data_IF_502126546449
#
_entry.id   IF_502126546449
#
_cell.length_a   1.000
_cell.length_b   1.000
_cell.length_c   1.000
_cell.angle_alpha   90.00
_cell.angle_beta   90.00
_cell.angle_gamma   90.00
#
_symmetry.space_group_name_H-M   'P 1'
#
loop_
_entity.id
_entity.type
_entity.pdbx_description
1 polymer ?
#
# COMPACT_ATOMS: atom_id res chain seq x y z
N UNK A 1 -5.33 -23.53 9.52
CA UNK A 1 -4.69 -22.58 8.84
C UNK A 1 -3.06 -21.97 8.54
N UNK A 2 -2.36 -22.63 8.28
CA UNK A 2 -1.06 -22.03 8.47
C UNK A 2 -0.50 -20.71 8.15
N UNK A 3 -1.20 -19.42 8.80
CA UNK A 3 -0.61 -18.80 8.79
C UNK A 3 0.76 -18.32 9.46
N UNK A 4 2.05 -19.16 9.10
CA UNK A 4 3.22 -19.17 9.73
C UNK A 4 3.18 -17.74 10.19
N UNK A 5 4.24 -17.72 11.03
CA UNK A 5 4.86 -16.42 11.45
C UNK A 5 5.76 -15.59 10.59
N UNK A 6 4.91 -14.83 10.09
CA UNK A 6 5.81 -13.93 8.92
C UNK A 6 6.87 -12.68 9.72
N UNK A 7 7.26 -12.55 9.63
CA UNK A 7 8.48 -11.59 9.87
C UNK A 7 9.05 -10.66 8.66
N UNK A 8 8.08 -9.20 8.40
CA UNK A 8 8.17 -8.07 7.42
C UNK A 8 9.63 -7.01 8.00
N UNK A 9 10.61 -7.43 7.27
CA UNK A 9 11.07 -6.39 7.53
C UNK A 9 11.60 -5.44 6.29
N UNK A 10 11.61 -3.88 6.48
CA UNK A 10 11.72 -2.90 5.74
C UNK A 10 12.44 -2.23 6.32
N UNK A 11 13.12 -2.08 5.55
CA UNK A 11 14.34 -0.81 5.73
C UNK A 11 14.73 0.01 4.40
N UNK A 12 14.43 1.46 4.52
CA UNK A 12 14.52 3.06 3.24
C UNK A 12 16.22 3.55 3.48
N UNK A 13 16.64 3.19 2.67
CA UNK A 13 17.82 3.46 2.24
C UNK A 13 17.30 5.65 1.71
N UNK A 14 18.23 6.29 2.50
CA UNK A 14 17.69 7.18 2.29
C UNK A 14 19.11 8.27 1.15
N UNK A 15 19.70 7.24 0.70
CA UNK A 15 20.60 8.14 -0.95
C UNK A 15 20.09 7.92 -1.89
N UNK A 16 18.37 7.08 -1.99
CA UNK A 16 17.93 7.28 -3.57
C UNK A 16 17.44 5.68 -3.53
N UNK A 17 16.67 5.75 -4.80
CA UNK A 17 16.40 4.51 -5.29
C UNK A 17 18.03 3.67 -5.62
N UNK A 18 17.79 2.52 -5.23
CA UNK A 18 18.83 1.42 -5.93
C UNK A 18 18.64 0.90 -7.41
N UNK A 19 20.03 1.26 -7.82
CA UNK A 19 19.86 0.91 -9.22
C UNK A 19 19.57 -0.16 -9.91
N UNK A 20 19.25 -0.12 -11.42
CA UNK A 20 19.01 -1.68 -11.73
C UNK A 20 20.40 -2.61 -11.41
N UNK A 21 20.12 -3.52 -11.13
CA UNK A 21 21.02 -4.65 -11.21
C UNK A 21 20.26 -6.29 -10.35
N UNK A 22 21.54 -6.96 -10.20
CA UNK A 22 21.28 -8.35 -9.23
C UNK A 22 21.41 -7.65 -7.73
N UNK A 23 20.79 -7.76 -6.85
CA UNK A 23 20.96 -7.65 -5.01
C UNK A 23 20.17 -9.22 -4.66
N UNK A 24 21.54 -9.32 -3.65
CA UNK A 24 21.16 -10.41 -2.51
C UNK A 24 21.18 -9.80 -1.53
N UNK A 25 20.08 -10.40 -0.55
CA UNK A 25 19.39 -10.33 0.64
C UNK A 25 20.04 -11.29 1.44
N UNK A 26 21.06 -11.60 2.54
CA UNK A 26 21.24 -12.22 3.60
C UNK A 26 20.94 -11.68 4.94
N UNK A 27 20.51 -12.66 5.76
CA UNK A 27 19.91 -12.98 6.74
C UNK A 27 20.65 -13.60 7.98
N UNK A 28 21.77 -13.35 8.51
CA UNK A 28 22.65 -13.81 9.26
C UNK A 28 21.94 -14.22 10.95
N UNK A 29 21.24 -15.05 11.29
CA UNK A 29 21.06 -15.49 12.35
C UNK A 29 22.01 -15.83 13.61
N UNK A 30 21.08 -15.45 14.73
CA UNK A 30 21.90 -15.10 16.04
C UNK A 30 22.97 -16.27 16.00
N UNK A 31 22.59 -17.80 15.63
CA UNK A 31 23.56 -18.93 15.55
C UNK A 31 24.80 -18.65 14.36
N UNK A 32 24.76 -18.15 13.96
CA UNK A 32 25.76 -17.94 12.78
C UNK A 32 25.26 -18.80 11.70
N UNK A 33 23.81 -19.31 11.15
CA UNK A 33 23.35 -19.47 10.53
C UNK A 33 22.95 -18.02 8.78
N UNK A 34 23.01 -18.60 8.03
CA UNK A 34 22.97 -17.52 6.71
C UNK A 34 21.42 -18.06 5.93
N UNK A 35 20.87 -17.27 5.95
CA UNK A 35 19.54 -17.18 4.79
C UNK A 35 19.73 -16.59 3.50
N UNK A 36 19.70 -16.73 2.32
CA UNK A 36 19.90 -16.18 0.96
C UNK A 36 18.77 -15.74 0.11
N UNK A 37 18.56 -14.62 -0.35
CA UNK A 37 18.04 -14.67 -1.63
C UNK A 37 18.24 -13.74 -2.45
N UNK A 38 18.14 -13.92 -4.11
CA UNK A 38 18.54 -12.81 -4.82
C UNK A 38 17.38 -12.42 -5.68
N UNK A 39 17.39 -11.26 -6.18
CA UNK A 39 16.38 -9.95 -6.93
C UNK A 39 17.64 -9.56 -7.90
N UNK A 40 16.72 -9.92 -9.24
CA UNK A 40 17.28 -8.95 -10.43
C UNK A 40 16.43 -7.91 -9.96
N UNK A 41 16.46 -6.54 -9.96
CA UNK A 41 15.98 -4.96 -9.81
C UNK A 41 16.26 -4.38 -10.98
N UNK A 42 14.65 -4.48 -12.07
CA UNK A 42 14.67 -3.72 -13.04
C UNK A 42 13.54 -2.70 -13.25
N UNK A 43 13.58 -1.76 -12.30
CA UNK A 43 12.66 -0.63 -12.50
C UNK A 43 12.51 0.21 -13.74
N UNK A 44 11.04 0.07 -14.16
CA UNK A 44 10.78 1.17 -14.74
C UNK A 44 10.39 2.53 -14.56
N UNK A 45 10.71 3.50 -14.55
CA UNK A 45 10.65 4.63 -14.26
C UNK A 45 9.63 5.27 -14.96
N UNK A 46 8.92 5.03 -15.87
CA UNK A 46 8.00 5.80 -16.88
C UNK A 46 6.55 5.56 -15.74
N UNK A 47 6.20 4.55 -15.16
CA UNK A 47 5.16 5.05 -14.13
C UNK A 47 5.43 6.23 -12.82
N UNK A 48 6.62 6.09 -12.84
CA UNK A 48 6.97 7.52 -11.84
C UNK A 48 6.98 8.49 -12.56
N UNK A 49 7.17 8.57 -13.79
CA UNK A 49 6.83 9.90 -14.85
C UNK A 49 5.59 10.24 -14.89
N UNK A 50 4.60 9.37 -15.15
CA UNK A 50 3.16 9.62 -15.62
C UNK A 50 2.67 9.83 -14.38
N UNK A 51 2.54 9.40 -13.10
CA UNK A 51 2.22 9.67 -11.89
C UNK A 51 2.44 10.89 -11.44
N UNK A 52 3.77 11.74 -11.86
CA UNK A 52 4.14 12.86 -11.48
C UNK A 52 3.45 13.91 -12.34
N UNK A 53 3.06 13.64 -13.60
CA UNK A 53 2.80 14.37 -14.57
C UNK A 53 1.11 14.18 -14.55
N UNK A 54 0.67 13.91 -13.77
CA UNK A 54 -1.12 13.42 -13.67
C UNK A 54 -1.66 14.56 -12.66
N UNK A 55 -2.55 15.20 -12.75
CA UNK A 55 -3.54 15.68 -11.75
C UNK A 55 -4.31 14.70 -10.30
N UNK A 56 -3.62 14.81 -9.19
CA UNK A 56 -4.31 13.76 -8.17
C UNK A 56 -5.07 13.74 -7.29
N UNK A 57 -6.46 13.39 -7.56
CA UNK A 57 -7.32 13.21 -6.23
C UNK A 57 -7.33 12.31 -5.78
N UNK A 58 -8.11 12.70 -4.54
CA UNK A 58 -7.90 11.39 -3.41
C UNK A 58 -9.10 11.87 -2.45
N UNK A 59 -10.49 10.61 -2.50
CA UNK A 59 -11.43 10.72 -1.46
C UNK A 59 -11.82 9.88 -1.00
N UNK A 60 -12.21 9.75 0.12
CA UNK A 60 -12.42 10.81 1.03
C UNK A 60 -11.26 11.70 2.01
N UNK A 61 -11.15 12.94 2.00
CA UNK A 61 -9.90 13.68 2.63
C UNK A 61 -10.64 14.72 3.73
N UNK A 62 -10.17 15.15 4.57
CA UNK A 62 -10.50 16.31 5.49
C UNK A 62 -11.91 15.98 6.23
N UNK A 63 -12.41 17.00 6.66
CA UNK A 63 -14.09 16.94 7.13
C UNK A 63 -14.93 16.67 6.36
N UNK A 64 -15.40 15.43 6.42
CA UNK A 64 -16.46 14.48 5.05
C UNK A 64 -17.83 14.17 5.73
N UNK A 65 -18.63 14.71 5.17
CA UNK A 65 -20.03 14.01 5.82
C UNK A 65 -19.91 12.57 5.52
N UNK A 66 -19.50 11.74 5.66
CA UNK A 66 -19.55 10.42 5.36
C UNK A 66 -20.98 9.21 6.43
N UNK A 67 -21.68 9.14 5.38
CA UNK A 67 -22.59 8.16 6.25
C UNK A 67 -22.05 6.62 6.59
N UNK A 68 -21.83 6.62 7.79
CA UNK A 68 -21.11 5.08 8.23
C UNK A 68 -21.81 4.13 8.37
N UNK A 69 -23.76 4.28 7.37
CA UNK A 69 -24.78 3.46 7.61
C UNK A 69 -24.13 2.83 6.46
N UNK A 70 -23.90 3.44 5.32
CA UNK A 70 -23.43 3.05 3.83
C UNK A 70 -22.09 2.75 3.76
N UNK A 71 -22.14 1.61 2.41
CA UNK A 71 -20.71 1.15 2.08
C UNK A 71 -19.68 2.58 2.21
N UNK A 72 -18.34 2.90 2.71
CA UNK A 72 -17.63 3.60 2.05
C UNK A 72 -16.50 3.64 0.72
N UNK A 73 -16.60 4.75 -0.02
CA UNK A 73 -15.31 4.03 -0.48
C UNK A 73 -14.06 5.55 -0.44
N UNK A 74 -12.81 4.36 -1.03
CA UNK A 74 -11.73 5.43 -0.94
C UNK A 74 -11.39 5.28 -2.18
N UNK A 75 -10.48 6.36 -2.68
CA UNK A 75 -10.72 6.71 -4.22
C UNK A 75 -9.52 6.83 -4.38
N UNK A 76 -8.58 6.71 -5.33
CA UNK A 76 -7.65 7.51 -5.82
C UNK A 76 -6.97 7.52 -7.44
N UNK A 77 -6.06 8.44 -8.01
CA UNK A 77 -5.99 8.81 -9.28
C UNK A 77 -5.12 7.64 -9.57
N UNK A 78 -5.02 6.84 -10.64
CA UNK A 78 -4.07 5.64 -11.03
C UNK A 78 -3.60 6.39 -12.24
N UNK A 79 -1.80 5.80 -12.24
CA UNK A 79 -1.33 6.38 -13.89
C UNK A 79 -1.56 5.37 -14.92
N UNK A 80 -2.11 5.83 -16.03
CA UNK A 80 -2.57 5.13 -17.29
C UNK A 80 -1.61 4.25 -18.22
N UNK A 81 -2.02 3.51 -19.40
CA UNK A 81 -0.90 2.82 -20.05
C UNK A 81 0.05 1.79 -19.77
N UNK A 82 -0.48 1.04 -18.66
CA UNK A 82 0.63 -0.08 -18.04
C UNK A 82 -0.73 -1.36 -17.04
N UNK A 83 0.30 -2.42 -16.60
CA UNK A 83 -0.45 -2.77 -15.59
C UNK A 83 -0.09 -2.75 -14.58
N UNK A 84 -0.64 -1.90 -13.17
CA UNK A 84 -0.65 -1.50 -12.64
C UNK A 84 -1.27 -2.10 -11.19
N UNK A 85 -0.53 -2.16 -10.08
CA UNK A 85 -1.69 -2.88 -9.00
C UNK A 85 -1.62 -1.96 -7.84
N UNK A 86 -2.84 -1.46 -7.15
CA UNK A 86 -2.82 -0.68 -5.64
C UNK A 86 -3.56 -1.63 -4.91
N UNK A 87 -2.54 -1.45 -3.88
CA UNK A 87 -2.89 -1.90 -2.07
C UNK A 87 -2.97 -0.75 -1.33
N UNK A 88 -4.08 -0.61 -0.91
CA UNK A 88 -4.95 0.21 -0.01
C UNK A 88 -4.89 0.44 1.53
N UNK A 89 -4.30 0.51 2.46
CA UNK A 89 -5.03 0.32 3.67
C UNK A 89 -5.76 1.65 4.71
N UNK A 90 -6.32 0.95 5.20
CA UNK A 90 -7.23 2.25 6.29
C UNK A 90 -6.98 1.96 8.17
N UNK A 91 -6.67 2.47 8.55
CA UNK A 91 -6.23 2.50 10.10
C UNK A 91 -7.37 3.58 10.78
N UNK A 92 -7.93 3.51 12.23
CA UNK A 92 -8.08 4.49 12.89
C UNK A 92 -6.65 5.62 13.04
N UNK A 93 -6.75 6.99 13.05
CA UNK A 93 -5.83 7.96 13.03
C UNK A 93 -5.64 8.05 14.97
N UNK A 94 -4.27 7.84 14.80
CA UNK A 94 -3.79 7.38 16.34
C UNK A 94 -2.53 8.73 16.39
N UNK A 95 -2.69 9.83 16.67
CA UNK A 95 -0.80 10.18 17.00
C UNK A 95 0.37 9.21 17.30
N UNK A 96 1.08 9.45 16.67
CA UNK A 96 2.48 9.08 16.67
C UNK A 96 2.66 7.68 17.11
N UNK A 97 1.71 6.81 16.16
CA UNK A 97 1.39 5.17 15.88
C UNK A 97 1.85 5.17 14.87
N UNK A 98 2.82 4.20 14.65
CA UNK A 98 2.94 3.44 13.29
C UNK A 98 2.01 2.84 12.14
N UNK A 99 1.83 3.47 10.98
CA UNK A 99 0.96 3.11 10.84
C UNK A 99 0.59 1.68 9.83
N UNK A 100 1.46 0.76 9.84
CA UNK A 100 1.56 -0.44 9.39
C UNK A 100 0.91 -1.23 10.67
N UNK A 101 0.63 -0.77 11.76
CA UNK A 101 0.19 -1.67 13.29
C UNK A 101 -1.28 -1.24 13.16
N UNK A 102 -2.03 -2.22 13.30
CA UNK A 102 -3.48 -2.02 13.83
C UNK A 102 -4.55 -1.49 12.69
N UNK A 103 -4.22 -2.22 11.42
CA UNK A 103 -4.82 -1.79 10.20
C UNK A 103 -6.18 -2.60 10.18
N UNK A 104 -7.07 -1.91 10.14
CA UNK A 104 -8.83 -1.97 10.26
C UNK A 104 -9.14 -2.55 9.33
N UNK A 105 -8.57 -1.94 7.64
CA UNK A 105 -9.59 -2.53 6.93
C UNK A 105 -7.94 -2.36 5.39
N UNK A 106 -8.00 -3.24 4.53
CA UNK A 106 -7.76 -3.69 3.30
C UNK A 106 -8.11 -3.92 2.29
N UNK A 107 -7.18 -4.17 0.79
CA UNK A 107 -7.34 -4.72 -0.20
C UNK A 107 -6.43 -5.41 -0.17
N UNK A 108 -6.24 -6.98 -0.79
CA UNK A 108 -5.47 -8.38 -0.55
C UNK A 108 -4.73 -8.21 -1.92
N UNK A 109 -4.21 -7.42 -2.55
CA UNK A 109 -3.24 -7.79 -3.84
C UNK A 109 -2.75 -8.70 -3.98
N UNK A 110 -1.44 -9.71 -2.67
CA UNK A 110 -0.65 -9.81 -3.14
C UNK A 110 -1.12 -11.71 -2.30
N UNK A 111 -2.05 -11.84 -1.36
CA UNK A 111 -2.35 -13.10 -1.16
C UNK A 111 -3.75 -13.42 -2.04
N UNK A 112 -4.10 -12.77 -2.92
CA UNK A 112 -5.75 -12.93 -3.84
C UNK A 112 -4.66 -13.54 -5.06
N UNK A 113 -4.77 -14.22 -6.05
CA UNK A 113 -4.66 -14.80 -7.36
C UNK A 113 -5.19 -14.22 -8.30
N UNK A 114 -4.55 -13.87 -9.89
CA UNK A 114 -5.24 -13.75 -10.43
C UNK A 114 -5.18 -11.82 -11.18
N UNK A 115 -6.00 -10.76 -11.35
CA UNK A 115 -6.01 -9.44 -11.41
C UNK A 115 -6.11 -8.79 -10.17
N UNK A 116 -5.73 -9.49 -8.93
CA UNK A 116 -6.07 -8.67 -7.63
C UNK A 116 -5.38 -7.41 -7.68
N UNK A 117 -5.60 -6.33 -7.40
CA UNK A 117 -5.64 -4.99 -7.29
C UNK A 117 -5.13 -4.14 -8.74
N UNK A 118 -5.34 -5.14 -10.13
CA UNK A 118 -4.76 -4.75 -10.91
C UNK A 118 -6.00 -3.33 -11.07
N UNK A 119 -5.23 -2.35 -11.51
CA UNK A 119 -5.59 -0.84 -12.06
C UNK A 119 -7.10 -0.33 -11.20
N UNK A 120 -6.78 -1.06 -10.06
CA UNK A 120 -7.93 -0.44 -9.09
C UNK A 120 -7.66 0.77 -8.23
N UNK A 121 -8.52 1.98 -8.41
CA UNK A 121 -8.71 3.31 -8.03
C UNK A 121 -9.85 3.47 -6.98
N UNK A 122 -10.31 2.55 -6.86
CA UNK A 122 -11.30 2.53 -5.46
C UNK A 122 -11.27 1.23 -4.44
N UNK A 123 -11.22 1.63 -3.43
CA UNK A 123 -11.42 0.48 -2.31
C UNK A 123 -12.80 0.74 -1.42
N UNK A 124 -13.85 -0.25 -1.50
CA UNK A 124 -14.98 -0.28 -0.93
C UNK A 124 -14.88 -0.71 0.10
N UNK A 125 -14.78 -0.16 1.70
CA UNK A 125 -14.91 -0.43 2.82
C UNK A 125 -16.80 -0.75 3.53
N UNK A 126 -16.86 -2.05 3.69
CA UNK A 126 -18.01 -2.78 4.29
C UNK A 126 -18.66 -1.61 5.39
N UNK A 127 -20.25 -1.84 5.43
CA UNK A 127 -20.71 -1.38 6.46
C UNK A 127 -20.58 -1.92 8.17
N UNK A 128 -20.45 -0.75 8.76
CA UNK A 128 -20.19 -1.18 10.20
C UNK A 128 -18.48 -1.42 10.26
N UNK A 129 -17.54 -0.62 9.69
CA UNK A 129 -16.15 -0.43 9.87
C UNK A 129 -15.75 0.71 9.92
N UNK A 130 -16.64 1.56 9.58
CA UNK A 130 -16.67 3.44 9.81
C UNK A 130 -17.53 3.31 11.02
N UNK A 131 -17.19 4.20 11.89
CA UNK A 131 -17.50 4.26 13.40
C UNK A 131 -18.03 5.96 13.11
N UNK A 132 -19.17 6.38 13.52
CA UNK A 132 -19.31 8.31 13.61
C UNK A 132 -18.30 8.42 14.64
N UNK A 133 -18.16 10.00 14.74
CA UNK A 133 -17.33 10.89 15.36
C UNK A 133 -15.74 10.07 15.55
N UNK A 134 -15.52 9.86 14.48
CA UNK A 134 -14.01 9.08 14.47
C UNK A 134 -13.13 9.26 13.18
N UNK A 135 -12.34 9.57 13.58
CA UNK A 135 -10.99 10.30 12.51
C UNK A 135 -10.24 8.96 12.09
N UNK A 136 -10.28 8.58 10.30
CA UNK A 136 -8.93 7.84 9.95
C UNK A 136 -8.07 8.29 8.71
N UNK A 137 -6.89 7.01 8.70
CA UNK A 137 -5.93 7.67 7.93
C UNK A 137 -6.11 6.52 7.02
N UNK A 138 -5.97 6.20 5.62
CA UNK A 138 -6.03 5.96 4.87
C UNK A 138 -4.67 5.99 3.93
N UNK A 139 -4.32 5.33 3.27
CA UNK A 139 -2.62 5.31 2.28
C UNK A 139 -2.78 3.99 1.62
N UNK A 140 -2.26 4.36 0.02
CA UNK A 140 -2.41 3.34 -1.48
C UNK A 140 -0.71 3.35 -2.05
N UNK A 141 -0.60 2.28 -1.86
CA UNK A 141 0.66 1.82 -2.66
C UNK A 141 -0.04 1.64 -4.15
N UNK A 142 0.96 2.18 -5.32
CA UNK A 142 1.02 1.58 -6.58
C UNK A 142 2.23 0.78 -7.14
N UNK A 143 1.87 -0.62 -7.64
CA UNK A 143 2.95 -1.52 -8.03
C UNK A 143 3.03 -2.10 -9.00
N UNK A 144 4.14 -1.66 -9.48
CA UNK A 144 4.69 -2.72 -10.75
C UNK A 144 3.80 -4.40 -11.06
N UNK A 145 3.58 -5.05 -9.96
CA UNK A 145 3.49 -5.94 -9.52
C UNK A 145 2.31 -6.39 -8.23
N UNK A 146 1.81 -7.46 -9.10
CA UNK A 146 0.74 -8.39 -7.36
C UNK A 146 1.84 -9.13 -6.84
N UNK A 147 2.73 -9.35 -7.03
CA UNK A 147 3.33 -10.41 -6.70
C UNK A 147 4.71 -10.15 -5.93
N UNK A 148 4.46 -9.70 -4.15
CA UNK A 148 5.38 -9.23 -3.91
C UNK A 148 7.24 -9.64 -3.94
N UNK A 149 7.49 -10.99 -4.56
CA UNK A 149 8.89 -10.70 -4.89
C UNK A 149 9.41 -10.01 -6.12
N UNK A 150 8.63 -10.10 -6.96
CA UNK A 150 8.81 -9.31 -8.69
C UNK A 150 8.07 -8.01 -8.59
N UNK A 151 7.67 -7.11 -7.64
CA UNK A 151 7.90 -5.92 -7.13
C UNK A 151 9.05 -4.98 -7.42
N UNK A 152 9.16 -4.41 -8.49
CA UNK A 152 10.39 -3.30 -8.71
C UNK A 152 10.26 -1.92 -8.59
N UNK A 153 8.99 -1.55 -8.22
CA UNK A 153 8.46 -0.22 -8.70
C UNK A 153 7.30 -0.05 -7.54
N UNK A 154 7.70 0.82 -6.61
CA UNK A 154 6.30 0.98 -5.75
C UNK A 154 6.48 2.29 -5.15
N UNK A 155 4.99 3.37 -6.05
CA UNK A 155 5.19 4.70 -5.44
C UNK A 155 3.78 4.52 -4.53
N UNK A 156 4.57 5.34 -3.25
CA UNK A 156 3.81 5.56 -2.07
C UNK A 156 2.67 6.78 -2.41
N UNK A 157 1.91 6.69 -2.08
CA UNK A 157 0.66 8.08 -2.30
C UNK A 157 1.01 8.35 -1.03
N UNK A 158 0.36 9.86 -1.24
CA UNK A 158 0.29 10.78 0.32
C UNK A 158 -1.07 10.24 1.24
N UNK A 159 -0.21 10.46 2.69
CA UNK A 159 -1.49 9.72 3.36
C UNK A 159 -2.37 10.65 3.36
N UNK A 160 -4.15 10.24 3.21
CA UNK A 160 -5.24 10.65 3.47
C UNK A 160 -5.43 10.59 4.80
N UNK A 161 -6.42 11.95 4.86
CA UNK A 161 -7.31 11.66 6.33
C UNK A 161 -8.52 11.76 6.40
N UNK A 162 -9.46 11.48 7.01
CA UNK A 162 -10.80 11.85 6.64
C UNK A 162 -11.38 11.64 8.53
N UNK A 163 -12.21 12.52 8.40
CA UNK A 163 -13.55 12.66 9.75
C UNK A 163 -14.91 11.71 9.59
N UNK A 164 -15.46 10.95 9.83
CA UNK A 164 -16.64 10.35 9.71
C UNK A 164 -17.80 10.95 9.94
N UNK A 165 -18.81 11.23 9.92
CA UNK A 165 -20.01 12.22 10.32
C UNK A 165 -19.87 11.56 11.73
N UNK A 166 -20.65 12.88 12.78
CA UNK A 166 -21.60 12.33 13.91
C UNK A 166 -22.52 11.42 13.71
#
# INVERSE_FOLDING_TARGET
SDLGNYIMYQAYDTRGFLENGEYRLEVVYKNGQVSSKSKVLASDLSIVEKYLSMNKEFQPVGETAIDFNEPTRLKWSMPQGGQYYAVTRLKHFIPNEPFYENILYWNNAFYMRGDAGLMMSELEIPRGIIKPDTKYVWFTEILDSNHLPEVNTAIFLPFQTFWSAR
#
